data_IF_559450405740
#
_entry.id   IF_559450405740
#
_cell.length_a   1.000
_cell.length_b   1.000
_cell.length_c   1.000
_cell.angle_alpha   90.00
_cell.angle_beta   90.00
_cell.angle_gamma   90.00
#
_symmetry.space_group_name_H-M   'P 1'
#
loop_
_entity.id
_entity.type
_entity.pdbx_description
1 polymer ?
#
# COMPACT_ATOMS: atom_id res chain seq x y z
N UNK A 1 -11.46 -9.64 13.84
CA UNK A 1 -10.20 -8.82 13.79
C UNK A 1 -10.94 -7.25 12.70
N UNK A 2 -11.39 -6.37 13.60
CA UNK A 2 -11.35 -4.91 13.06
C UNK A 2 -10.53 -4.44 11.95
N UNK A 3 -10.71 -4.23 10.79
CA UNK A 3 -9.76 -4.06 9.51
C UNK A 3 -10.09 -2.64 9.20
N UNK A 4 -9.11 -1.74 9.00
CA UNK A 4 -9.58 -0.71 8.09
C UNK A 4 -8.56 -0.46 7.20
N UNK A 5 -9.26 -0.95 5.44
CA UNK A 5 -8.48 -0.50 4.21
C UNK A 5 -8.30 0.77 3.98
N UNK A 6 -7.35 1.23 4.37
CA UNK A 6 -7.54 2.59 3.28
C UNK A 6 -6.69 2.71 1.84
N UNK A 7 -7.61 3.69 0.75
CA UNK A 7 -8.17 3.65 -0.16
C UNK A 7 -7.78 5.24 -0.50
N UNK A 8 -6.12 5.18 -0.87
CA UNK A 8 -5.87 6.58 -1.31
C UNK A 8 -7.02 6.98 -3.31
N UNK A 9 -7.10 7.90 -3.57
CA UNK A 9 -7.84 8.12 -4.41
C UNK A 9 -7.53 9.74 -5.16
N UNK A 10 -7.10 9.75 -6.60
CA UNK A 10 -7.32 10.87 -7.39
C UNK A 10 -7.87 10.46 -8.70
N UNK A 11 -8.78 11.10 -8.83
CA UNK A 11 -9.95 10.72 -10.12
C UNK A 11 -9.94 8.97 -10.33
N UNK A 12 -10.54 8.93 -9.23
CA UNK A 12 -11.51 7.79 -9.06
C UNK A 12 -12.67 7.13 -9.33
N UNK A 13 -13.53 8.11 -9.73
CA UNK A 13 -14.88 8.04 -9.58
C UNK A 13 -15.98 6.71 -9.63
N UNK A 14 -15.77 6.37 -11.06
CA UNK A 14 -15.85 5.01 -11.06
C UNK A 14 -15.52 3.95 -10.37
N UNK A 15 -14.11 3.84 -9.84
CA UNK A 15 -13.43 2.73 -8.88
C UNK A 15 -13.85 2.64 -7.81
N UNK A 16 -14.59 3.72 -7.19
CA UNK A 16 -14.71 3.64 -5.97
C UNK A 16 -16.40 3.43 -5.88
N UNK A 17 -16.90 4.05 -6.34
CA UNK A 17 -18.73 3.54 -6.95
C UNK A 17 -18.76 1.89 -6.78
N UNK A 18 -17.56 1.10 -7.05
CA UNK A 18 -17.44 -0.23 -7.37
C UNK A 18 -17.33 -0.61 -6.16
N UNK A 19 -15.82 -0.62 -5.73
CA UNK A 19 -14.45 -0.88 -5.18
C UNK A 19 -15.64 -0.31 -3.38
N UNK A 20 -16.09 0.32 -3.17
CA UNK A 20 -16.77 0.23 -1.74
C UNK A 20 -17.65 -0.59 -1.44
N UNK A 21 -19.24 -0.76 -2.52
CA UNK A 21 -19.89 -2.23 -1.95
C UNK A 21 -18.87 -2.83 -2.03
N UNK A 22 -17.93 -3.40 -2.81
CA UNK A 22 -17.91 -5.07 -2.68
C UNK A 22 -16.71 -4.98 -1.52
N UNK A 23 -15.66 -4.23 -0.45
CA UNK A 23 -15.73 -3.93 0.57
C UNK A 23 -16.46 -4.02 1.55
N UNK A 24 -17.56 -3.66 1.81
CA UNK A 24 -18.48 -3.76 2.50
C UNK A 24 -19.32 -5.07 2.18
N UNK A 25 -19.36 -5.64 1.36
CA UNK A 25 -19.97 -7.16 1.54
C UNK A 25 -18.90 -8.49 1.95
N UNK A 26 -17.83 -7.63 2.34
CA UNK A 26 -16.47 -8.98 3.06
C UNK A 26 -16.94 -9.17 4.61
N UNK A 27 -17.76 -8.15 4.97
CA UNK A 27 -17.86 -8.41 6.52
C UNK A 27 -18.21 -7.28 7.40
N UNK A 28 -18.79 -7.55 7.98
CA UNK A 28 -19.43 -5.93 9.38
C UNK A 28 -17.75 -5.62 9.97
N UNK A 29 -16.79 -6.73 10.25
CA UNK A 29 -15.34 -5.83 10.96
C UNK A 29 -14.73 -5.12 9.83
N UNK A 30 -15.22 -5.58 8.48
CA UNK A 30 -14.38 -4.14 7.51
C UNK A 30 -14.48 -2.88 7.81
N UNK A 31 -14.13 -2.20 7.58
CA UNK A 31 -13.91 -0.42 7.29
C UNK A 31 -12.99 0.13 6.29
N UNK A 32 -13.62 1.33 6.28
CA UNK A 32 -12.71 1.68 4.43
C UNK A 32 -12.63 3.12 5.44
N UNK A 33 -11.16 3.83 4.86
CA UNK A 33 -10.60 4.99 4.57
C UNK A 33 -10.43 5.43 3.48
N UNK A 34 -11.39 6.33 2.73
CA UNK A 34 -10.62 6.79 1.45
C UNK A 34 -10.31 8.49 1.69
N UNK A 35 -8.91 7.82 1.34
CA UNK A 35 -8.23 9.36 1.01
C UNK A 35 -8.37 10.28 -0.13
N UNK A 36 -8.64 11.07 -0.14
CA UNK A 36 -9.20 11.84 -1.56
C UNK A 36 -8.10 13.13 -1.88
N UNK A 37 -6.89 12.86 -2.74
CA UNK A 37 -6.45 14.41 -3.05
C UNK A 37 -7.07 15.26 -3.72
N UNK A 38 -8.23 16.13 -3.06
CA UNK A 38 -9.03 16.97 -3.97
C UNK A 38 -9.20 16.57 -5.23
N UNK A 39 -10.28 15.62 -5.53
CA UNK A 39 -10.55 14.94 -6.78
C UNK A 39 -11.16 15.98 -7.44
N UNK A 40 -10.80 15.98 -8.80
CA UNK A 40 -12.00 17.36 -9.98
C UNK A 40 -12.77 16.60 -10.04
N UNK A 41 -12.54 15.31 -10.63
CA UNK A 41 -13.74 14.55 -10.96
C UNK A 41 -14.78 14.06 -9.63
N UNK A 42 -14.70 14.71 -8.72
CA UNK A 42 -15.81 14.24 -7.81
C UNK A 42 -15.85 13.21 -7.46
N UNK A 43 -14.98 12.40 -6.89
CA UNK A 43 -13.95 10.79 -6.14
C UNK A 43 -14.53 11.50 -4.76
N UNK A 44 -14.27 12.56 -4.20
CA UNK A 44 -14.15 12.75 -2.90
C UNK A 44 -16.16 12.88 -2.54
N UNK A 45 -16.83 13.26 -3.23
CA UNK A 45 -17.52 14.07 -2.68
C UNK A 45 -18.53 12.75 -3.23
N UNK A 46 -18.39 11.64 -3.94
CA UNK A 46 -19.01 10.64 -3.74
C UNK A 46 -18.60 9.63 -2.67
N UNK A 47 -17.54 9.60 -2.44
CA UNK A 47 -17.18 9.24 -0.90
C UNK A 47 -17.91 9.69 0.01
N UNK A 48 -18.07 10.59 0.29
CA UNK A 48 -18.61 11.39 1.04
C UNK A 48 -20.18 10.87 1.55
N UNK A 49 -20.82 10.98 0.24
CA UNK A 49 -22.22 10.42 0.07
C UNK A 49 -22.45 8.77 0.43
N UNK A 50 -21.19 7.95 -0.01
CA UNK A 50 -21.02 6.74 0.44
C UNK A 50 -21.33 6.73 2.47
N UNK A 51 -20.43 7.75 2.52
CA UNK A 51 -20.09 7.60 4.10
C UNK A 51 -21.25 8.54 4.69
N UNK A 52 -22.19 8.94 4.53
CA UNK A 52 -23.19 9.26 4.96
C UNK A 52 -24.34 8.34 5.15
N UNK A 53 -24.13 7.31 3.69
CA UNK A 53 -24.80 5.91 4.21
C UNK A 53 -24.69 4.64 5.30
N UNK A 54 -23.59 4.84 5.33
CA UNK A 54 -22.84 3.34 5.98
C UNK A 54 -21.38 4.39 6.65
N UNK A 55 -21.69 3.71 8.19
CA UNK A 55 -20.85 4.56 9.25
C UNK A 55 -19.59 3.58 8.84
N UNK A 56 -19.12 2.45 7.99
CA UNK A 56 -17.55 1.86 8.39
C UNK A 56 -17.04 2.53 6.97
N UNK A 57 -17.90 3.65 6.41
CA UNK A 57 -16.75 4.32 5.32
C UNK A 57 -16.43 5.44 6.17
N UNK A 58 -15.29 6.27 6.23
CA UNK A 58 -14.81 7.30 6.34
C UNK A 58 -14.21 8.03 4.91
N UNK A 59 -14.04 9.32 5.08
CA UNK A 59 -13.54 10.13 3.93
C UNK A 59 -12.24 11.29 4.49
N UNK A 60 -10.81 11.16 4.47
CA UNK A 60 -9.91 12.30 4.48
C UNK A 60 -9.63 13.16 3.10
N UNK A 61 -10.21 14.06 3.45
CA UNK A 61 -9.80 15.12 2.51
C UNK A 61 -8.91 15.98 2.23
N UNK A 62 -7.87 15.85 1.09
CA UNK A 62 -6.61 16.25 1.29
C UNK A 62 -6.78 17.42 0.08
N UNK A 63 -5.74 18.45 0.80
CA UNK A 63 -5.92 19.92 0.37
C UNK A 63 -5.63 19.85 -1.42
N UNK A 64 -5.03 18.84 -1.88
CA UNK A 64 -4.39 18.60 -3.28
C UNK A 64 -3.63 17.33 -3.66
N UNK A 65 -3.31 16.84 -5.02
CA UNK A 65 -2.41 15.55 -5.05
C UNK A 65 -1.20 15.66 -4.57
N UNK A 66 -1.00 15.22 -3.50
CA UNK A 66 0.62 15.74 -2.20
C UNK A 66 1.54 13.98 -2.67
N UNK A 67 0.68 13.23 -3.66
CA UNK A 67 1.63 11.38 -3.37
C UNK A 67 1.07 10.57 -3.08
N UNK A 68 1.22 9.55 -3.28
CA UNK A 68 0.91 8.21 -2.41
C UNK A 68 1.15 7.79 -1.04
N UNK A 69 2.91 8.03 -1.46
CA UNK A 69 3.08 7.48 0.09
C UNK A 69 2.47 8.72 1.11
N UNK A 70 2.53 10.12 0.83
CA UNK A 70 1.92 10.82 1.77
C UNK A 70 0.75 11.02 2.09
N UNK A 71 -0.08 10.17 1.28
CA UNK A 71 -1.69 9.51 1.11
C UNK A 71 -1.68 8.22 2.11
N UNK A 72 -0.88 7.69 2.17
CA UNK A 72 -0.66 6.22 3.26
C UNK A 72 -0.53 6.84 4.64
N UNK A 73 0.77 7.51 4.59
CA UNK A 73 1.24 8.42 5.89
C UNK A 73 0.05 8.94 6.69
N UNK A 74 -0.69 9.74 5.69
CA UNK A 74 -2.30 10.42 6.66
C UNK A 74 -2.99 9.41 6.83
N UNK A 75 -3.53 8.47 6.18
CA UNK A 75 -4.27 7.01 6.29
C UNK A 75 -4.03 6.27 7.60
N UNK A 76 -2.31 6.24 7.89
CA UNK A 76 -1.93 5.31 9.02
C UNK A 76 -2.30 6.14 10.26
N UNK A 77 -1.81 7.35 10.53
CA UNK A 77 -1.65 7.93 11.30
C UNK A 77 -3.34 8.73 11.87
N UNK A 78 -4.47 8.63 10.81
CA UNK A 78 -5.85 8.40 11.05
C UNK A 78 -5.65 6.64 11.66
N UNK A 79 -5.50 5.75 11.18
CA UNK A 79 -5.82 4.26 11.69
C UNK A 79 -5.35 3.83 13.28
N UNK A 80 -4.23 4.14 13.40
CA UNK A 80 -3.63 4.59 15.08
C UNK A 80 -4.43 4.71 16.12
N UNK A 81 -5.29 5.98 15.33
CA UNK A 81 -6.41 6.48 16.39
C UNK A 81 -7.29 6.01 16.26
N UNK A 82 -8.01 4.91 15.51
CA UNK A 82 -9.22 4.08 15.31
C UNK A 82 -8.75 2.94 16.45
N UNK A 83 -10.51 2.31 16.68
CA UNK A 83 -10.11 0.65 17.51
C UNK A 83 -9.85 0.29 16.12
N UNK A 84 -9.36 -0.14 15.97
CA UNK A 84 -9.06 -1.28 14.64
C UNK A 84 -7.45 -2.47 14.89
N UNK A 85 -7.54 -3.32 14.69
CA UNK A 85 -6.63 -4.84 15.05
C UNK A 85 -5.76 -4.03 13.98
N UNK A 86 -5.74 -4.08 12.91
CA UNK A 86 -5.07 -4.26 11.50
C UNK A 86 -5.09 -3.34 10.14
N UNK A 87 -4.53 -3.04 9.93
CA UNK A 87 -4.90 -2.00 8.58
C UNK A 87 -3.81 -1.83 7.33
N UNK A 88 -5.20 -2.32 6.49
CA UNK A 88 -4.32 -2.17 4.75
C UNK A 88 -4.09 -1.20 4.13
N UNK A 89 -3.23 -1.25 3.10
CA UNK A 89 -2.87 -0.75 1.55
C UNK A 89 -4.10 -1.23 0.65
N UNK A 90 -4.62 -0.21 -0.17
CA UNK A 90 -5.19 -1.33 -1.19
C UNK A 90 -5.62 -0.29 -2.10
N UNK A 91 -4.80 0.02 -3.40
CA UNK A 91 -5.10 0.82 -4.68
C UNK A 91 -6.68 0.89 -5.25
N UNK A 92 -7.33 1.92 -5.24
CA UNK A 92 -8.70 1.89 -5.67
C UNK A 92 -9.01 0.93 -7.05
N UNK A 93 -8.17 0.63 -8.15
CA UNK A 93 -8.26 1.10 -9.86
C UNK A 93 -8.53 -1.21 -9.68
N UNK A 94 -8.53 -1.67 -8.69
CA UNK A 94 -8.87 -3.05 -8.94
C UNK A 94 -7.64 -3.90 -9.31
N UNK A 95 -6.67 -3.08 -9.46
CA UNK A 95 -4.83 -3.92 -9.54
C UNK A 95 -5.37 -4.88 -8.12
N UNK A 96 -5.56 -4.40 -7.32
CA UNK A 96 -5.64 -5.68 -6.07
C UNK A 96 -7.03 -6.25 -5.98
N UNK A 97 -7.39 -7.24 -5.87
CA UNK A 97 -8.21 -8.14 -5.46
C UNK A 97 -8.93 -7.66 -4.08
N UNK A 98 -10.13 -7.47 -4.19
CA UNK A 98 -10.80 -7.31 -2.68
C UNK A 98 -10.94 -8.73 -1.68
N UNK A 99 -11.19 -9.68 -2.82
CA UNK A 99 -11.58 -10.97 -2.22
C UNK A 99 -10.36 -11.83 -1.36
N UNK A 100 -9.31 -10.82 -1.57
CA UNK A 100 -7.72 -11.29 -1.48
C UNK A 100 -7.96 -10.90 0.41
N UNK A 101 -8.70 -9.92 0.79
CA UNK A 101 -8.99 -9.35 2.04
C UNK A 101 -8.54 -10.27 3.17
N UNK A 102 -9.91 -11.14 3.24
CA UNK A 102 -9.74 -12.64 4.63
C UNK A 102 -8.53 -13.11 4.29
N UNK A 103 -7.89 -13.83 3.11
CA UNK A 103 -6.81 -14.37 3.42
C UNK A 103 -5.54 -13.45 4.15
N UNK A 104 -5.46 -12.06 3.96
CA UNK A 104 -4.57 -11.45 4.58
C UNK A 104 -4.72 -11.33 6.31
N UNK A 105 -6.17 -11.12 6.36
CA UNK A 105 -6.89 -11.04 8.24
C UNK A 105 -6.30 -12.62 8.59
N UNK A 106 -6.55 -13.76 7.77
CA UNK A 106 -6.02 -14.88 8.55
C UNK A 106 -4.41 -15.43 8.67
N UNK A 107 -4.07 -14.57 7.44
CA UNK A 107 -2.22 -14.80 7.73
C UNK A 107 -1.90 -13.82 8.62
N UNK A 108 -2.87 -12.37 9.31
CA UNK A 108 -1.90 -11.38 10.00
C UNK A 108 -2.46 -12.20 11.36
N UNK A 109 -3.35 -13.07 11.36
CA UNK A 109 -3.42 -13.36 12.54
C UNK A 109 -2.24 -14.73 13.54
N UNK A 110 -0.57 -14.83 12.24
CA UNK A 110 0.43 -15.15 12.67
C UNK A 110 1.56 -14.32 13.05
N UNK A 111 1.58 -13.46 12.14
CA UNK A 111 2.61 -12.09 11.99
C UNK A 111 2.32 -11.10 12.24
N UNK A 112 3.26 -10.19 11.83
CA UNK A 112 2.77 -8.48 12.42
C UNK A 112 2.50 -7.87 10.59
N UNK A 113 3.08 -8.26 9.94
CA UNK A 113 2.93 -7.49 8.42
C UNK A 113 2.79 -8.41 6.99
N UNK A 114 2.03 -8.68 6.42
CA UNK A 114 1.54 -9.44 5.63
C UNK A 114 1.55 -8.96 4.28
N UNK A 115 1.94 -9.08 3.11
CA UNK A 115 2.54 -8.23 1.52
C UNK A 115 1.93 -9.40 0.60
N UNK A 116 1.38 -8.93 -0.28
CA UNK A 116 0.72 -9.20 -1.52
C UNK A 116 1.75 -9.45 -2.52
N UNK A 117 2.24 -10.71 -2.92
CA UNK A 117 3.57 -10.47 -3.46
C UNK A 117 3.40 -10.89 -4.69
N UNK A 118 3.68 -10.25 -6.38
CA UNK A 118 3.43 -10.73 -7.19
C UNK A 118 4.64 -11.92 -7.73
N UNK A 119 5.87 -11.58 -6.97
CA UNK A 119 6.85 -13.01 -7.18
C UNK A 119 7.28 -14.05 -6.09
N UNK A 120 6.04 -14.07 -5.31
CA UNK A 120 6.80 -15.11 -4.07
C UNK A 120 6.49 -16.68 -4.70
N UNK A 121 5.51 -16.90 -5.33
CA UNK A 121 5.31 -17.95 -6.25
C UNK A 121 5.23 -17.94 -7.30
N UNK A 122 6.29 -17.52 -8.37
CA UNK A 122 6.28 -17.00 -9.65
C UNK A 122 5.68 -15.65 -9.87
N UNK A 123 5.90 -15.56 -11.34
CA UNK A 123 5.68 -13.99 -12.06
C UNK A 123 3.77 -14.08 -11.76
N UNK A 124 3.26 -13.53 -11.23
CA UNK A 124 1.70 -13.68 -11.00
C UNK A 124 1.67 -11.82 -11.65
N UNK A 125 1.71 -11.47 -12.84
CA UNK A 125 1.40 -10.20 -13.01
C UNK A 125 0.41 -10.34 -14.74
N UNK A 126 -0.37 -9.62 -14.77
CA UNK A 126 -1.24 -9.54 -16.24
C UNK A 126 -1.26 -8.26 -16.78
N UNK A 127 -1.26 -8.66 -17.95
CA UNK A 127 -1.23 -7.59 -18.98
C UNK A 127 0.02 -6.31 -18.80
N UNK A 128 1.59 -6.93 -17.87
CA UNK A 128 2.63 -5.91 -18.40
C UNK A 128 3.28 -6.31 -19.40
N UNK A 129 3.82 -5.02 -20.56
CA UNK A 129 4.98 -5.17 -20.84
C UNK A 129 6.01 -5.65 -20.53
N UNK A 130 6.72 -6.65 -21.33
CA UNK A 130 8.22 -7.22 -20.76
C UNK A 130 9.08 -6.48 -20.13
N UNK A 131 9.33 -5.27 -20.72
CA UNK A 131 10.33 -4.25 -19.82
C UNK A 131 9.75 -3.68 -18.80
N UNK A 132 8.45 -3.23 -18.53
CA UNK A 132 7.75 -2.89 -16.98
C UNK A 132 8.14 -4.71 -15.58
N UNK A 133 8.18 -5.40 -16.37
CA UNK A 133 8.12 -6.99 -15.97
C UNK A 133 9.84 -7.12 -15.68
N UNK A 134 10.59 -6.89 -16.51
CA UNK A 134 11.89 -7.01 -16.14
C UNK A 134 12.10 -5.97 -15.09
N UNK A 135 12.04 -4.77 -15.89
CA UNK A 135 12.73 -3.86 -14.73
C UNK A 135 12.30 -4.09 -13.38
N UNK A 136 10.63 -4.56 -12.86
CA UNK A 136 10.17 -4.68 -11.64
C UNK A 136 11.03 -5.78 -10.93
N UNK A 137 11.48 -6.70 -11.93
CA UNK A 137 11.79 -7.96 -11.04
C UNK A 137 13.37 -7.39 -10.23
N UNK A 138 14.17 -6.72 -11.77
CA UNK A 138 15.35 -6.47 -11.20
C UNK A 138 15.71 -5.57 -10.54
N UNK A 139 14.57 -4.93 -9.94
CA UNK A 139 14.84 -3.64 -9.29
C UNK A 139 14.40 -4.31 -7.66
N UNK A 140 13.65 -5.27 -7.47
CA UNK A 140 13.48 -5.93 -6.62
C UNK A 140 14.68 -6.59 -5.92
N UNK A 141 15.06 -7.37 -6.99
CA UNK A 141 16.55 -8.08 -6.69
C UNK A 141 17.88 -7.12 -6.06
N UNK A 142 17.97 -6.19 -6.17
CA UNK A 142 18.70 -5.06 -6.31
C UNK A 142 18.21 -4.39 -4.95
N UNK A 143 16.86 -4.02 -4.48
CA UNK A 143 16.78 -4.31 -3.24
C UNK A 143 17.51 -4.74 -2.09
N UNK A 144 16.84 -6.24 -2.64
CA UNK A 144 16.94 -7.36 -1.76
C UNK A 144 18.65 -7.06 -1.26
N UNK A 145 19.74 -7.16 -2.23
CA UNK A 145 20.72 -7.39 -1.86
C UNK A 145 21.52 -6.04 -1.73
N UNK A 146 20.67 -5.04 -1.72
CA UNK A 146 21.73 -3.82 -1.03
C UNK A 146 21.25 -3.30 0.21
N UNK A 147 19.90 -3.52 0.70
CA UNK A 147 19.17 -3.34 1.52
C UNK A 147 19.47 -4.63 2.75
N UNK A 148 19.58 -5.34 2.68
CA UNK A 148 19.75 -7.07 3.16
C UNK A 148 18.45 -8.05 3.42
N UNK A 149 17.21 -7.30 3.03
CA UNK A 149 15.83 -7.71 3.22
C UNK A 149 15.70 -8.82 2.62
N UNK A 150 14.56 -10.00 2.99
CA UNK A 150 14.51 -10.87 3.09
C UNK A 150 13.33 -11.20 2.12
N UNK A 151 12.52 -10.32 2.00
CA UNK A 151 11.19 -10.21 1.02
C UNK A 151 11.36 -9.88 -0.52
N UNK A 152 10.76 -11.10 -0.99
CA UNK A 152 10.75 -11.20 -3.05
C UNK A 152 10.07 -9.69 -3.41
N UNK A 153 8.72 -9.16 -3.09
CA UNK A 153 8.41 -8.10 -3.50
C UNK A 153 8.35 -6.75 -2.79
N UNK A 154 9.52 -6.02 -2.89
CA UNK A 154 9.90 -4.96 -1.87
C UNK A 154 8.66 -3.57 -2.56
N UNK A 155 7.68 -3.61 -3.27
CA UNK A 155 7.37 -2.93 -4.25
C UNK A 155 6.06 -2.67 -4.15
N UNK A 156 5.25 -4.15 -3.63
CA UNK A 156 3.63 -4.35 -3.80
C UNK A 156 3.08 -2.61 -2.86
N UNK A 157 2.02 -2.33 -3.16
CA UNK A 157 1.09 -1.56 -2.79
C UNK A 157 0.11 -2.50 -2.07
N UNK A 158 -0.20 -3.43 -2.18
CA UNK A 158 -0.87 -4.50 -1.01
C UNK A 158 -0.16 -5.18 0.23
N UNK A 159 -0.63 -4.46 1.12
CA UNK A 159 -0.22 -4.85 2.35
C UNK A 159 -1.46 -5.06 3.62
N UNK A 160 -0.78 -5.83 4.69
CA UNK A 160 -1.86 -5.53 5.85
C UNK A 160 -0.70 -5.58 6.91
N UNK A 161 -1.14 -4.07 7.97
CA UNK A 161 -0.54 -4.19 8.97
C UNK A 161 -0.57 -4.80 10.47
N UNK A 162 -0.23 -5.06 11.64
CA UNK A 162 -1.29 -5.09 12.37
C UNK A 162 -0.85 -3.69 12.95
N UNK A 163 -2.15 -2.53 13.66
CA UNK A 163 -1.27 -1.69 14.11
C UNK A 163 -0.88 -1.12 14.90
N UNK A 164 -0.38 -1.79 15.73
CA UNK A 164 0.85 -1.80 16.46
C UNK A 164 2.11 -1.77 15.80
N UNK A 165 2.33 -2.20 14.75
CA UNK A 165 3.75 -1.71 13.69
C UNK A 165 3.48 -0.75 13.16
N UNK A 166 2.44 0.05 13.00
CA UNK A 166 2.38 1.56 12.70
C UNK A 166 2.65 2.30 13.53
N UNK A 167 2.27 2.11 14.68
CA UNK A 167 2.51 2.60 16.16
C UNK A 167 4.17 3.18 16.32
N UNK A 168 4.74 2.02 16.28
CA UNK A 168 6.17 1.92 16.38
C UNK A 168 7.51 2.45 15.20
N UNK A 169 6.51 2.66 14.39
CA UNK A 169 7.39 3.01 13.22
C UNK A 169 7.55 4.42 12.86
N UNK A 170 8.35 5.48 12.61
CA UNK A 170 8.55 6.77 12.53
C UNK A 170 7.95 7.48 11.35
N UNK A 171 6.22 7.49 11.39
CA UNK A 171 5.73 8.06 10.16
C UNK A 171 5.87 9.66 10.00
N UNK A 172 6.41 10.12 10.76
CA UNK A 172 6.70 11.61 10.47
C UNK A 172 8.08 11.98 9.51
N UNK A 173 8.73 10.92 10.02
CA UNK A 173 10.06 10.89 9.09
C UNK A 173 10.56 9.73 7.66
N UNK A 174 9.17 9.69 7.86
CA UNK A 174 8.66 8.42 6.14
C UNK A 174 8.68 10.10 4.85
N UNK A 175 9.53 9.94 3.98
CA UNK A 175 10.20 10.92 2.85
C UNK A 175 9.76 10.19 1.83
N UNK A 176 9.78 9.24 1.16
CA UNK A 176 9.60 8.69 -0.01
C UNK A 176 8.06 8.81 -0.35
N UNK A 177 8.06 8.43 -1.66
CA UNK A 177 7.11 8.50 -2.10
C UNK A 177 6.50 7.31 -3.62
N UNK A 178 5.22 6.95 -4.20
CA UNK A 178 5.23 5.52 -4.85
C UNK A 178 6.02 4.04 -4.80
N UNK A 179 6.84 4.09 -5.63
CA UNK A 179 7.28 2.55 -5.42
C UNK A 179 8.84 2.59 -4.35
N UNK A 180 9.19 3.84 -3.92
CA UNK A 180 10.35 4.00 -3.21
C UNK A 180 9.56 4.12 -1.07
N UNK A 181 8.54 4.39 -1.27
CA UNK A 181 7.72 4.39 -0.10
C UNK A 181 7.72 3.38 0.02
N UNK A 182 7.28 2.08 -0.63
CA UNK A 182 6.78 0.57 -0.47
C UNK A 182 7.82 -0.43 0.05
N UNK A 183 9.27 0.55 -0.71
CA UNK A 183 10.17 -0.19 0.04
C UNK A 183 10.40 0.49 1.36
N UNK A 184 10.77 2.10 1.56
CA UNK A 184 11.00 2.51 2.78
C UNK A 184 10.06 1.90 4.17
N UNK A 185 8.60 1.90 3.88
CA UNK A 185 7.76 0.98 5.38
C UNK A 185 8.64 -0.63 5.30
N UNK A 186 8.91 -1.12 3.70
CA UNK A 186 8.72 -2.81 4.45
C UNK A 186 10.40 -2.91 4.79
N UNK A 187 11.19 -1.71 4.41
CA UNK A 187 13.13 -1.66 5.26
C UNK A 187 12.62 -1.27 6.72
N UNK A 188 11.70 -0.72 6.93
CA UNK A 188 11.53 -0.20 8.62
C UNK A 188 10.87 -1.23 9.17
N UNK A 189 9.87 -1.93 8.44
CA UNK A 189 9.20 -3.34 9.57
C UNK A 189 10.54 -4.25 9.58
N UNK A 190 11.03 -4.57 8.77
CA UNK A 190 12.27 -5.75 8.62
C UNK A 190 13.57 -5.22 9.49
N UNK A 191 13.29 -3.53 10.09
CA UNK A 191 14.73 -3.41 10.26
C UNK A 191 14.44 -3.64 12.06
N UNK A 192 13.49 -3.42 12.45
CA UNK A 192 12.63 -3.34 13.88
C UNK A 192 12.38 -5.04 13.74
N UNK A 193 12.53 -6.18 13.16
CA UNK A 193 12.45 -7.37 13.52
C UNK A 193 11.31 -7.81 13.90
N UNK A 194 10.64 -7.50 12.82
CA UNK A 194 9.15 -7.69 12.33
C UNK A 194 8.72 -9.09 12.00
N UNK A 195 7.90 -10.04 12.40
CA UNK A 195 7.94 -11.03 11.18
C UNK A 195 6.59 -10.66 10.23
N UNK A 196 7.73 -10.82 8.93
CA UNK A 196 6.92 -10.02 7.52
C UNK A 196 6.83 -11.54 7.03
N UNK A 197 5.40 -11.67 6.12
CA UNK A 197 4.78 -13.07 5.57
C UNK A 197 4.30 -12.54 4.05
N UNK A 198 4.73 -12.82 3.18
CA UNK A 198 4.18 -12.83 1.87
C UNK A 198 3.31 -14.09 1.40
N UNK A 199 2.04 -13.47 0.32
CA UNK A 199 1.26 -14.23 0.16
C UNK A 199 0.95 -13.59 -1.52
N UNK A 200 0.85 -15.22 -2.55
CA UNK A 200 0.88 -14.79 -3.72
C UNK A 200 -0.51 -13.71 -4.04
N UNK A 201 -0.51 -13.59 -4.85
CA UNK A 201 -1.58 -12.00 -5.46
C UNK A 201 -1.40 -12.02 -7.14
N UNK A 202 -2.24 -12.03 -7.63
CA UNK A 202 -2.26 -11.74 -9.02
C UNK A 202 -2.94 -10.44 -9.19
N UNK A 203 -1.78 -9.67 -9.76
CA UNK A 203 -1.23 -8.24 -10.42
C UNK A 203 -2.11 -8.00 -11.44
N UNK A 204 -3.37 -7.47 -11.91
CA UNK A 204 -4.23 -7.24 -13.09
C UNK A 204 -3.88 -5.92 -13.25
N UNK A 205 -3.17 -5.47 -14.72
CA UNK A 205 -2.98 -3.38 -15.37
C UNK A 205 -4.41 -3.49 -15.69
N UNK A 206 -5.26 -2.58 -15.41
CA UNK A 206 -6.01 -2.45 -15.55
C UNK A 206 -6.54 -1.25 -16.44
N UNK A 207 -5.39 -0.27 -16.85
CA UNK A 207 -4.99 0.27 -17.41
C UNK A 207 -4.24 0.68 -18.70
N UNK A 208 -5.00 1.51 -19.43
CA UNK A 208 -4.47 1.44 -21.08
C UNK A 208 -3.98 2.54 -20.77
N UNK A 209 -3.27 3.08 -19.61
CA UNK A 209 -2.61 4.39 -19.51
C UNK A 209 -1.37 4.54 -19.12
N UNK A 210 -0.49 5.21 -20.18
CA UNK A 210 0.71 5.49 -19.80
C UNK A 210 1.62 5.21 -18.46
N UNK A 211 2.74 4.19 -18.23
CA UNK A 211 3.12 4.01 -17.39
C UNK A 211 3.63 5.10 -16.09
N UNK A 212 3.95 4.84 -14.99
CA UNK A 212 3.93 5.94 -13.74
C UNK A 212 5.13 5.93 -13.62
N UNK A 213 5.61 4.64 -14.46
CA UNK A 213 7.25 4.66 -14.10
C UNK A 213 8.00 5.48 -14.63
N UNK A 214 8.68 7.00 -14.27
CA UNK A 214 9.15 7.91 -15.16
C UNK A 214 10.37 7.46 -14.84
N UNK A 215 11.67 8.43 -15.43
CA UNK A 215 12.98 7.96 -15.20
C UNK A 215 13.38 8.60 -13.42
N UNK A 216 12.64 9.78 -12.96
CA UNK A 216 12.80 10.48 -11.58
C UNK A 216 12.08 9.43 -10.80
N UNK A 217 11.05 8.60 -10.83
CA UNK A 217 10.70 7.67 -10.16
C UNK A 217 11.56 6.32 -10.04
N UNK A 218 12.42 5.48 -10.53
CA UNK A 218 13.83 4.50 -10.88
C UNK A 218 14.47 5.47 -10.43
N UNK A 219 14.86 6.69 -10.49
CA UNK A 219 16.03 7.48 -9.79
C UNK A 219 15.95 7.64 -8.09
N UNK A 220 14.58 7.92 -7.77
CA UNK A 220 14.27 8.09 -6.28
C UNK A 220 14.31 6.92 -5.24
N UNK A 221 14.14 5.55 -6.38
CA UNK A 221 13.98 3.87 -5.92
C UNK A 221 15.26 4.05 -5.49
N UNK A 222 15.58 4.30 -6.97
CA UNK A 222 17.59 3.52 -6.52
C UNK A 222 18.10 4.93 -5.25
N UNK A 223 18.07 5.58 -5.24
CA UNK A 223 18.52 7.02 -4.16
C UNK A 223 17.96 6.53 -2.68
N UNK A 224 16.90 6.05 -2.50
CA UNK A 224 16.31 5.53 -1.15
C UNK A 224 17.15 4.58 -0.56
N UNK A 225 17.18 3.39 -1.63
CA UNK A 225 17.88 2.23 -1.28
C UNK A 225 19.05 2.28 -0.73
N UNK A 226 19.71 3.20 -1.04
CA UNK A 226 21.63 3.43 -1.09
C UNK A 226 21.31 3.90 0.83
N UNK A 227 20.28 5.41 0.48
CA UNK A 227 20.36 6.13 2.02
C UNK A 227 19.92 5.39 2.92
N UNK A 228 18.85 4.28 2.88
CA UNK A 228 18.17 3.44 4.14
C UNK A 228 19.42 2.15 4.36
N UNK A 229 20.36 1.68 3.00
CA UNK A 229 21.51 1.30 3.50
C UNK A 229 22.53 2.16 4.78
N UNK A 230 22.50 3.17 4.00
CA UNK A 230 23.52 4.20 4.94
C UNK A 230 23.27 4.39 6.34
N UNK A 231 21.99 5.02 6.61
CA UNK A 231 21.25 5.17 7.60
C UNK A 231 21.15 3.27 8.63
N UNK A 232 21.25 1.80 7.85
CA UNK A 232 21.45 1.28 8.50
C UNK A 232 22.93 0.87 9.11
N UNK A 233 24.04 1.51 8.29
CA UNK A 233 25.27 1.42 8.74
C UNK A 233 25.25 2.59 9.76
N UNK A 234 24.99 3.36 10.04
CA UNK A 234 25.10 4.50 10.61
C UNK A 234 24.11 4.27 12.24
N UNK A 235 23.16 3.05 12.50
CA UNK A 235 21.94 2.95 13.54
C UNK A 235 21.18 3.85 13.78
N UNK A 236 20.88 4.39 12.76
CA UNK A 236 19.43 5.77 13.03
C UNK A 236 18.63 5.87 12.72
N UNK A 237 18.24 4.35 11.95
CA UNK A 237 16.76 3.93 11.57
C UNK A 237 16.66 2.40 12.43
#
# INVERSE_FOLDING_TARGET
>A
MKSLIIVPTYNEFDNIRRLLPELMALGPDIRVLVVDDNSPDGTGRLADKLAAENERISVLHRPKKLGLGSAYVAGFKHAIQQDVDCVFEMDADFSHDPAMIPKFIEEIASCDVVIGSRYISGINVVNWPMSRLLLSYFANIYTRVVTGMTIRDTTSGFKCFRREVLEKIDLDNVRSDGYAFQIEMNFRCWRKGYRMREIPIIFVDRRSGTSKLSQGVINEAVWIVWWLRLQRLIRRL
#
